data_IF_472342762478
#
_entry.id   IF_472342762478
#
_cell.length_a   1.000
_cell.length_b   1.000
_cell.length_c   1.000
_cell.angle_alpha   90.00
_cell.angle_beta   90.00
_cell.angle_gamma   90.00
#
_symmetry.space_group_name_H-M   'P 1'
#
loop_
_entity.id
_entity.type
_entity.pdbx_description
1 polymer ?
#
# COMPACT_ATOMS: atom_id res chain seq x y z
N UNK A 1 -12.88 16.22 2.02
CA UNK A 1 -12.08 14.90 2.50
C UNK A 1 -11.77 14.68 3.74
N UNK A 2 -12.83 14.04 4.37
CA UNK A 2 -12.13 13.73 5.94
C UNK A 2 -11.50 12.30 5.71
N UNK A 3 -10.33 11.86 5.59
CA UNK A 3 -9.83 10.74 5.82
C UNK A 3 -10.01 10.89 7.37
N UNK A 4 -10.25 9.62 7.68
CA UNK A 4 -10.54 9.58 9.64
C UNK A 4 -8.70 8.91 10.16
N UNK A 5 -8.63 9.21 10.99
CA UNK A 5 -6.91 9.22 11.37
C UNK A 5 -6.92 7.63 11.53
N UNK A 6 -7.73 7.17 11.75
CA UNK A 6 -7.48 5.78 11.50
C UNK A 6 -7.51 4.96 9.96
N UNK A 7 -8.15 5.26 9.00
CA UNK A 7 -7.79 5.04 7.99
C UNK A 7 -6.53 5.20 7.44
N UNK A 8 -6.00 7.03 7.99
CA UNK A 8 -4.65 6.71 7.84
C UNK A 8 -4.04 5.80 8.30
N UNK A 9 -3.75 6.12 9.48
CA UNK A 9 -3.11 4.45 10.34
C UNK A 9 -3.24 2.90 9.75
N UNK A 10 -4.24 2.55 9.02
CA UNK A 10 -4.63 1.70 8.51
C UNK A 10 -3.40 1.73 7.11
N UNK A 11 -3.55 2.45 6.27
CA UNK A 11 -2.90 2.84 5.05
C UNK A 11 -1.19 2.68 5.43
N UNK A 12 -0.40 3.41 6.45
CA UNK A 12 0.34 3.42 6.27
C UNK A 12 0.58 1.89 6.82
N UNK A 13 -0.07 1.57 8.04
CA UNK A 13 0.39 -0.13 8.26
C UNK A 13 0.53 -0.83 6.99
N UNK A 14 -0.15 -1.23 6.25
CA UNK A 14 -0.64 -1.82 4.75
C UNK A 14 0.77 -1.66 4.08
N UNK A 15 1.15 -0.04 3.65
CA UNK A 15 2.62 0.07 2.87
C UNK A 15 3.81 -0.05 3.74
N UNK A 16 3.56 -0.33 4.63
CA UNK A 16 5.16 -0.15 5.95
C UNK A 16 5.15 -2.19 5.83
N UNK A 17 4.17 -2.93 5.49
CA UNK A 17 4.09 -4.55 5.55
C UNK A 17 4.77 -4.78 4.03
N UNK A 18 4.16 -4.35 2.78
CA UNK A 18 4.51 -3.76 1.42
C UNK A 18 5.89 -3.69 1.19
N UNK A 19 6.45 -2.91 2.13
CA UNK A 19 7.88 -2.03 1.66
C UNK A 19 8.96 -3.46 2.86
N UNK A 20 8.41 -3.72 3.81
CA UNK A 20 9.51 -4.68 4.16
C UNK A 20 9.41 -5.86 3.31
N UNK A 21 8.02 -6.66 3.08
CA UNK A 21 7.93 -7.43 2.16
C UNK A 21 8.63 -8.07 1.25
N UNK A 22 8.67 -6.47 0.47
CA UNK A 22 9.25 -6.51 -0.74
C UNK A 22 10.98 -5.90 -0.38
N UNK A 23 11.23 -5.51 0.57
CA UNK A 23 12.80 -4.85 0.86
C UNK A 23 12.90 -3.63 0.28
N UNK A 24 11.65 -2.63 0.15
CA UNK A 24 11.64 -1.58 -0.52
C UNK A 24 11.65 0.21 0.96
N UNK A 25 12.06 0.90 0.52
CA UNK A 25 12.65 2.17 1.05
C UNK A 25 10.86 2.74 0.90
N UNK A 26 10.01 3.67 1.76
CA UNK A 26 8.80 4.26 1.03
C UNK A 26 8.98 5.31 0.33
N UNK A 27 10.46 5.47 -0.31
CA UNK A 27 11.02 6.54 -1.35
C UNK A 27 10.82 6.18 -2.77
N UNK A 28 11.02 4.70 -2.68
CA UNK A 28 11.13 3.96 -3.64
C UNK A 28 9.78 3.99 -4.53
N UNK A 29 9.98 4.45 -5.76
CA UNK A 29 8.90 4.41 -7.06
C UNK A 29 7.81 3.25 -6.82
N UNK A 30 7.96 1.80 -6.97
CA UNK A 30 7.19 1.02 -6.29
C UNK A 30 6.55 1.13 -5.26
N UNK A 31 7.00 1.83 -4.18
CA UNK A 31 6.26 2.12 -2.97
C UNK A 31 5.34 3.67 -2.75
N UNK A 32 6.24 4.33 -3.66
CA UNK A 32 4.78 5.23 -3.94
C UNK A 32 3.51 5.07 -4.87
N UNK A 33 3.67 4.55 -5.80
CA UNK A 33 2.54 3.84 -6.83
C UNK A 33 1.33 3.40 -5.77
N UNK A 34 1.75 2.33 -4.71
CA UNK A 34 1.77 1.71 -3.95
C UNK A 34 0.39 2.52 -3.36
N UNK A 35 1.41 3.51 -2.74
CA UNK A 35 1.15 4.91 -1.43
C UNK A 35 -0.43 4.95 -2.48
N UNK A 36 -0.10 5.66 -3.50
CA UNK A 36 -1.52 6.04 -4.45
C UNK A 36 -2.26 5.68 -4.62
N UNK A 37 -1.93 4.43 -4.76
CA UNK A 37 -3.19 3.15 -5.26
C UNK A 37 -4.00 3.00 -3.67
N UNK A 38 -3.20 3.33 -2.65
CA UNK A 38 -4.13 2.97 -1.35
C UNK A 38 -4.65 4.69 -0.71
N UNK A 39 -4.38 5.67 -1.30
CA UNK A 39 -4.95 6.43 -1.04
C UNK A 39 -6.42 6.65 -1.89
N UNK A 40 -6.22 6.10 -3.17
CA UNK A 40 -7.67 6.28 -3.95
C UNK A 40 -8.55 5.03 -3.37
N UNK A 41 -8.43 3.91 -2.65
CA UNK A 41 -8.73 3.21 -2.34
C UNK A 41 -9.70 3.43 -0.37
N UNK A 42 -9.13 4.70 0.04
CA UNK A 42 -10.07 4.94 1.01
C UNK A 42 -10.56 6.37 0.52
N UNK A 43 -10.52 6.93 -0.42
CA UNK A 43 -11.77 7.75 -0.95
C UNK A 43 -12.94 7.28 -1.05
N UNK A 44 -12.99 5.88 -1.66
CA UNK A 44 -14.28 5.18 -2.24
C UNK A 44 -14.92 4.93 -1.05
N UNK A 45 -14.51 4.64 0.07
CA UNK A 45 -15.15 3.42 1.29
C UNK A 45 -15.62 4.18 2.39
N UNK A 46 -16.73 4.19 2.91
CA UNK A 46 -16.95 4.43 4.51
C UNK A 46 -17.10 2.74 5.09
N UNK A 47 -15.96 2.40 5.01
CA UNK A 47 -15.72 0.91 5.58
C UNK A 47 -15.42 0.90 6.99
N UNK A 48 -15.49 -0.03 7.50
CA UNK A 48 -14.87 -0.98 8.74
C UNK A 48 -13.08 -0.81 8.68
N UNK A 49 -12.74 -0.98 9.88
CA UNK A 49 -10.99 -1.06 9.52
C UNK A 49 -10.16 -2.03 9.28
N UNK A 50 -11.34 -3.61 9.20
CA UNK A 50 -11.05 -4.22 8.86
C UNK A 50 -11.09 -4.92 7.25
N UNK A 51 -12.11 -4.41 6.96
CA UNK A 51 -12.76 -4.46 5.60
C UNK A 51 -11.77 -3.31 4.98
N UNK A 52 -11.48 -2.42 5.29
CA UNK A 52 -10.61 -1.26 4.86
C UNK A 52 -9.26 -1.95 4.45
N UNK A 53 -8.60 -2.76 5.48
CA UNK A 53 -7.28 -3.52 5.76
C UNK A 53 -7.21 -4.45 4.58
N UNK A 54 -8.28 -5.51 4.10
CA UNK A 54 -8.50 -6.27 3.44
C UNK A 54 -8.47 -5.70 1.93
N UNK A 55 -9.01 -4.95 1.73
CA UNK A 55 -9.16 -4.29 0.33
C UNK A 55 -8.31 -3.84 -0.12
N UNK A 56 -7.12 -2.99 0.95
CA UNK A 56 -6.17 -2.67 1.10
C UNK A 56 -5.06 -3.62 0.36
N UNK A 57 -4.85 -4.61 1.20
CA UNK A 57 -4.02 -5.94 0.85
C UNK A 57 -4.05 -6.65 -0.67
N UNK A 58 -5.63 -6.60 -0.81
CA UNK A 58 -6.18 -7.13 -2.07
C UNK A 58 -5.74 -6.77 -3.30
N UNK A 59 -6.10 -4.86 -3.09
CA UNK A 59 -5.87 -3.99 -4.49
C UNK A 59 -3.72 -4.38 -4.39
N UNK A 60 -2.82 -4.59 -3.44
CA UNK A 60 -1.69 -4.46 -3.87
C UNK A 60 -1.36 -5.94 -4.17
N UNK A 61 -2.03 -6.78 -3.75
CA UNK A 61 -2.06 -8.35 -4.43
C UNK A 61 -1.74 -8.61 -5.48
N UNK A 62 -3.03 -7.60 -6.38
CA UNK A 62 -3.20 -7.95 -8.21
C UNK A 62 -1.84 -7.25 -8.32
N UNK A 63 -1.27 -6.25 -7.76
CA UNK A 63 -0.04 -5.19 -8.29
C UNK A 63 1.14 -6.33 -7.84
N UNK A 64 1.73 -7.04 -8.34
CA UNK A 64 3.22 -7.97 -7.87
C UNK A 64 3.66 -6.78 -8.56
N UNK A 65 5.13 -6.58 -7.68
CA UNK A 65 5.87 -5.69 -8.40
C UNK A 65 6.64 -6.26 -8.79
N UNK A 66 6.53 -5.83 -10.37
CA UNK A 66 6.90 -6.52 -11.79
C UNK A 66 8.38 -6.61 -11.24
N UNK A 67 9.14 -8.25 -11.21
CA UNK A 67 10.09 -8.90 -10.68
C UNK A 67 11.67 -8.39 -11.14
N UNK A 68 11.78 -7.38 -11.88
CA UNK A 68 12.29 -6.63 -12.54
C UNK A 68 13.12 -5.52 -11.76
N UNK A 69 13.20 -5.81 -10.87
CA UNK A 69 13.98 -5.31 -9.63
C UNK A 69 15.04 -6.11 -8.94
N UNK A 70 15.16 -7.67 -9.14
CA UNK A 70 15.91 -8.22 -8.48
C UNK A 70 17.45 -8.54 -9.41
N UNK A 71 17.72 -7.41 -10.23
CA UNK A 71 18.98 -7.68 -10.81
C UNK A 71 19.71 -6.28 -10.83
N UNK A 72 20.39 -5.83 -10.07
CA UNK A 72 21.13 -4.75 -9.64
C UNK A 72 21.73 -5.21 -8.15
N UNK A 73 22.47 -5.75 -8.17
CA UNK A 73 23.47 -6.11 -6.96
C UNK A 73 24.67 -6.53 -7.90
N UNK A 74 25.54 -5.89 -8.20
CA UNK A 74 27.48 -6.22 -8.36
C UNK A 74 27.94 -6.76 -7.25
#
# INVERSE_FOLDING_TARGET
MRCEMWQAAITRQVLDEFCTEHNLSVDDEPAMEIAETLLRCIDQSDENPETLRLKLKDSIADRRPHATYANNAF
#
